data_IF_239365589387
#
_entry.id   IF_239365589387
#
_cell.length_a   1.000
_cell.length_b   1.000
_cell.length_c   1.000
_cell.angle_alpha   90.00
_cell.angle_beta   90.00
_cell.angle_gamma   90.00
#
_symmetry.space_group_name_H-M   'P 1'
#
loop_
_entity.id
_entity.type
_entity.pdbx_description
1 polymer ?
#
# COMPACT_ATOMS: atom_id res chain seq x y z
N UNK A 1 0.62 22.62 9.81
CA UNK A 1 1.71 21.92 8.92
C UNK A 1 1.15 21.54 7.70
N UNK A 2 1.74 21.36 6.84
CA UNK A 2 1.22 20.79 5.44
C UNK A 2 1.66 19.37 5.09
N UNK A 3 0.29 18.38 5.55
CA UNK A 3 0.90 16.87 5.16
C UNK A 3 1.34 16.89 3.91
N UNK A 4 2.02 15.92 3.57
CA UNK A 4 2.54 15.39 2.30
C UNK A 4 1.82 14.44 1.90
N UNK A 5 1.30 14.03 0.76
CA UNK A 5 0.45 12.88 0.17
C UNK A 5 1.54 12.21 -0.88
N UNK A 6 1.97 11.36 -0.49
CA UNK A 6 2.44 10.26 -1.75
C UNK A 6 1.22 9.83 -2.36
N UNK A 7 1.31 10.07 -3.78
CA UNK A 7 0.72 8.93 -4.77
C UNK A 7 1.45 8.13 -5.08
N UNK A 8 1.16 6.62 -4.81
CA UNK A 8 1.41 5.30 -4.92
C UNK A 8 1.14 4.47 -6.09
N UNK A 9 1.55 4.47 -7.36
CA UNK A 9 0.83 3.54 -8.31
C UNK A 9 0.87 2.19 -7.80
N UNK A 10 0.15 1.20 -8.12
CA UNK A 10 0.15 -0.05 -7.57
C UNK A 10 0.86 -0.96 -8.87
N UNK A 11 1.40 -0.59 -10.31
CA UNK A 11 1.65 -1.43 -11.14
C UNK A 11 0.93 -2.54 -11.28
N UNK A 12 1.68 -3.53 -11.69
CA UNK A 12 0.89 -4.53 -12.42
C UNK A 12 0.33 -5.52 -11.24
N UNK A 13 -1.28 -5.58 -11.17
CA UNK A 13 -2.20 -6.44 -10.57
C UNK A 13 -1.23 -8.17 -10.23
N UNK A 14 -1.31 -7.91 -11.13
CA UNK A 14 -0.51 -10.08 -11.20
C UNK A 14 1.20 -9.65 -10.43
N UNK A 15 1.62 -9.10 -10.54
CA UNK A 15 2.85 -8.90 -9.70
C UNK A 15 3.05 -8.90 -8.41
N UNK A 16 4.12 -8.43 -7.50
CA UNK A 16 4.57 -8.68 -6.01
C UNK A 16 4.09 -7.22 -5.54
N UNK A 17 3.56 -5.82 -6.59
CA UNK A 17 3.53 -4.47 -6.16
C UNK A 17 2.37 -4.53 -5.01
N UNK A 18 1.31 -4.94 -5.19
CA UNK A 18 0.01 -5.05 -4.03
C UNK A 18 0.70 -5.70 -3.03
N UNK A 19 1.16 -6.64 -2.70
CA UNK A 19 1.67 -7.46 -1.52
C UNK A 19 2.85 -6.22 -0.75
N UNK A 20 3.98 -6.08 -1.56
CA UNK A 20 4.99 -5.02 -1.02
C UNK A 20 4.29 -3.50 -0.64
N UNK A 21 3.32 -2.96 -1.22
CA UNK A 21 2.62 -1.75 -1.07
C UNK A 21 2.04 -2.30 1.02
N UNK A 22 1.26 -3.34 1.26
CA UNK A 22 0.63 -3.45 2.04
C UNK A 22 1.44 -3.86 3.14
N UNK A 23 2.72 -4.39 2.79
CA UNK A 23 3.76 -4.64 3.75
C UNK A 23 4.54 -3.42 4.23
N UNK A 24 4.48 -2.57 3.14
CA UNK A 24 4.94 -0.66 3.47
C UNK A 24 3.94 0.16 4.50
N UNK A 25 2.32 -0.15 4.69
CA UNK A 25 2.05 1.09 5.03
C UNK A 25 1.83 0.67 6.25
N UNK A 26 2.12 -1.06 6.43
CA UNK A 26 2.37 -1.61 8.23
C UNK A 26 3.64 -0.25 9.14
N UNK A 27 4.53 -0.53 7.92
CA UNK A 27 5.63 0.20 9.03
C UNK A 27 5.67 1.42 9.43
N UNK A 28 5.81 1.73 10.56
CA UNK A 28 5.58 3.35 11.33
C UNK A 28 6.55 3.99 10.96
N UNK A 29 7.88 3.43 10.25
CA UNK A 29 9.09 5.00 9.69
C UNK A 29 8.28 5.09 8.45
N UNK A 30 7.25 4.13 7.43
CA UNK A 30 6.85 4.87 6.28
C UNK A 30 5.23 5.66 6.63
N UNK A 31 4.49 5.34 7.39
CA UNK A 31 3.81 6.08 8.20
C UNK A 31 3.55 7.50 8.71
N UNK A 32 5.07 7.65 9.18
CA UNK A 32 5.48 8.81 9.99
C UNK A 32 6.19 9.98 8.81
N UNK A 33 5.97 9.57 7.49
CA UNK A 33 6.69 10.21 6.54
C UNK A 33 5.32 11.26 6.06
N UNK A 34 3.68 10.83 6.29
CA UNK A 34 2.84 11.40 5.73
C UNK A 34 1.40 10.25 5.15
N UNK A 35 0.67 11.37 4.35
CA UNK A 35 -0.86 10.39 3.84
C UNK A 35 0.02 9.49 2.80
N UNK A 36 0.05 8.45 2.49
CA UNK A 36 -0.30 7.48 1.49
C UNK A 36 -1.74 6.60 0.70
N UNK A 37 -1.86 7.10 -0.82
CA UNK A 37 -2.43 7.06 -1.53
C UNK A 37 -2.30 6.24 -2.38
N UNK A 38 -2.60 4.70 -2.44
CA UNK A 38 -2.33 4.39 -3.41
C UNK A 38 -3.54 4.20 -4.67
N UNK A 39 -2.75 4.22 -6.12
CA UNK A 39 -3.58 4.11 -7.30
C UNK A 39 -3.50 2.60 -8.02
N UNK A 40 -4.76 2.45 -7.96
CA UNK A 40 -4.65 0.90 -8.35
C UNK A 40 -6.51 0.10 -8.38
N UNK A 41 -6.17 -1.13 -7.78
CA UNK A 41 -7.66 -1.89 -7.92
C UNK A 41 -7.54 -2.22 -6.21
N UNK A 42 -8.71 -1.50 -5.29
CA UNK A 42 -8.76 -2.02 -4.18
C UNK A 42 -9.11 -3.56 -3.72
N UNK A 43 -9.51 -4.16 -4.38
CA UNK A 43 -9.92 -5.40 -4.56
C UNK A 43 -8.88 -6.48 -5.03
N UNK A 44 -7.83 -5.96 -5.72
CA UNK A 44 -6.62 -6.66 -5.42
C UNK A 44 -5.73 -6.40 -3.93
N UNK A 45 -5.68 -5.59 -3.95
CA UNK A 45 -5.10 -4.78 -2.59
C UNK A 45 -6.00 -5.89 -0.98
N UNK A 46 -7.20 -5.63 -1.28
CA UNK A 46 -8.37 -6.27 -0.02
C UNK A 46 -7.55 -8.13 -0.39
N UNK A 47 -7.86 -8.96 -1.70
CA UNK A 47 -7.42 -10.12 -2.14
C UNK A 47 -5.99 -10.97 -1.37
N UNK A 48 -5.23 -9.51 -1.79
CA UNK A 48 -3.60 -9.89 -1.35
C UNK A 48 -3.58 -9.87 0.19
N UNK A 49 -3.96 -9.05 1.20
CA UNK A 49 -4.49 -8.97 2.00
C UNK A 49 -4.88 -10.05 2.71
N UNK A 50 -6.06 -10.55 2.43
CA UNK A 50 -6.14 -11.61 3.00
C UNK A 50 -5.16 -13.11 2.57
N UNK A 51 -4.66 -12.86 1.49
CA UNK A 51 -3.65 -14.09 1.63
C UNK A 51 -2.51 -13.98 2.50
N UNK A 52 -1.85 -12.81 2.62
CA UNK A 52 -0.56 -12.94 3.08
C UNK A 52 -0.99 -12.96 4.64
N UNK A 53 0.38 -13.46 5.37
CA UNK A 53 0.18 -12.88 7.19
C UNK A 53 0.19 -11.54 7.71
N UNK A 54 -0.27 -10.51 6.99
CA UNK A 54 -1.15 -9.51 7.40
C UNK A 54 -2.11 -8.66 8.20
N UNK A 55 -3.12 -10.29 8.16
CA UNK A 55 -4.35 -10.41 9.09
C UNK A 55 -4.03 -10.08 10.04
#
# INVERSE_FOLDING_TARGET
MSTFVYGITMGDPAGIGPEIILKAIKNQKIQGLGQHMVIGDAGVLEHFYQLSELR
#
